data_IF_699854389663
#
_entry.id   IF_699854389663
#
_cell.length_a   1.000
_cell.length_b   1.000
_cell.length_c   1.000
_cell.angle_alpha   90.00
_cell.angle_beta   90.00
_cell.angle_gamma   90.00
#
_symmetry.space_group_name_H-M   'P 1'
#
loop_
_entity.id
_entity.type
_entity.pdbx_description
1 polymer ?
#
# COMPACT_ATOMS: atom_id res chain seq x y z
N UNK A 1 19.12 -30.96 -36.86
CA UNK A 1 17.64 -30.12 -36.55
C UNK A 1 17.50 -29.81 -35.26
N UNK A 2 17.81 -30.42 -34.52
CA UNK A 2 17.40 -30.54 -32.78
C UNK A 2 18.36 -29.22 -32.26
N UNK A 3 19.65 -28.89 -32.69
CA UNK A 3 20.34 -27.88 -32.34
C UNK A 3 19.66 -26.85 -32.80
N UNK A 4 19.11 -26.10 -33.64
CA UNK A 4 18.51 -25.74 -34.27
C UNK A 4 17.44 -25.26 -33.67
N UNK A 5 16.61 -25.83 -33.21
CA UNK A 5 15.40 -25.88 -32.63
C UNK A 5 15.47 -25.39 -31.01
N UNK A 6 16.57 -25.54 -30.70
CA UNK A 6 17.13 -25.32 -29.44
C UNK A 6 17.86 -24.29 -29.40
N UNK A 7 18.54 -23.81 -30.15
CA UNK A 7 18.46 -22.27 -30.13
C UNK A 7 17.50 -21.01 -30.24
N UNK A 8 16.24 -21.58 -31.20
CA UNK A 8 15.05 -20.67 -31.12
C UNK A 8 14.65 -20.49 -30.11
N UNK A 9 14.34 -21.96 -28.93
CA UNK A 9 13.59 -21.55 -27.70
C UNK A 9 14.63 -21.37 -26.91
N UNK A 10 16.17 -21.50 -26.79
CA UNK A 10 17.03 -20.61 -26.10
C UNK A 10 16.75 -18.80 -26.47
N UNK A 11 16.66 -18.37 -27.50
CA UNK A 11 16.62 -16.96 -28.26
C UNK A 11 14.91 -16.53 -27.21
N UNK A 12 14.08 -16.98 -27.91
CA UNK A 12 12.77 -17.09 -27.54
C UNK A 12 12.44 -16.80 -25.88
N UNK A 13 13.07 -17.71 -25.34
CA UNK A 13 12.80 -17.34 -23.55
C UNK A 13 14.01 -16.16 -23.10
N UNK A 14 15.34 -16.13 -23.62
CA UNK A 14 15.66 -15.07 -22.96
C UNK A 14 15.43 -13.43 -23.65
N UNK A 15 14.58 -13.44 -24.77
CA UNK A 15 13.72 -12.07 -25.16
C UNK A 15 12.53 -12.28 -24.40
N UNK A 16 11.54 -13.23 -23.85
CA UNK A 16 11.00 -12.99 -22.87
C UNK A 16 11.07 -12.92 -20.99
N UNK A 17 12.58 -13.42 -21.11
CA UNK A 17 12.92 -12.47 -19.56
C UNK A 17 12.94 -11.26 -20.01
N UNK A 18 13.84 -10.74 -21.17
CA UNK A 18 14.21 -9.55 -21.23
C UNK A 18 13.06 -8.46 -21.49
N UNK A 19 11.70 -8.70 -21.67
CA UNK A 19 10.77 -8.04 -21.99
C UNK A 19 10.13 -7.99 -20.97
N UNK A 20 10.32 -9.28 -19.88
CA UNK A 20 9.63 -9.16 -18.03
C UNK A 20 10.49 -8.42 -17.94
N UNK A 21 11.87 -7.70 -17.68
CA UNK A 21 12.77 -7.67 -17.12
C UNK A 21 12.12 -5.64 -17.04
N UNK A 22 12.47 -5.70 -18.35
CA UNK A 22 11.66 -4.21 -18.94
C UNK A 22 10.39 -3.62 -18.65
N UNK A 23 9.47 -4.38 -18.60
CA UNK A 23 8.38 -4.12 -17.37
C UNK A 23 8.09 -4.17 -16.32
N UNK A 24 9.11 -4.56 -16.03
CA UNK A 24 9.52 -4.93 -14.10
C UNK A 24 9.87 -3.49 -13.79
N UNK A 25 10.98 -3.01 -14.75
CA UNK A 25 11.56 -1.69 -14.16
C UNK A 25 11.09 -0.56 -14.59
N UNK A 26 10.43 -0.55 -16.09
CA UNK A 26 9.22 0.69 -16.22
C UNK A 26 7.74 0.69 -15.30
N UNK A 27 7.59 0.02 -14.51
CA UNK A 27 6.07 -0.26 -13.79
C UNK A 27 6.02 1.36 -13.30
N UNK A 28 5.21 1.55 -13.19
CA UNK A 28 4.20 2.93 -12.29
C UNK A 28 3.74 1.88 -10.70
N UNK A 29 2.76 2.05 -11.08
CA UNK A 29 1.90 0.76 -10.39
C UNK A 29 2.44 -0.08 -9.55
N UNK A 30 1.66 -0.07 -8.21
CA UNK A 30 2.15 -1.78 -7.66
C UNK A 30 1.24 -2.74 -8.33
N UNK A 31 1.68 -3.75 -8.02
CA UNK A 31 0.72 -5.28 -8.66
C UNK A 31 0.81 -6.14 -7.72
N UNK A 32 -0.27 -6.80 -6.75
CA UNK A 32 -0.33 -7.34 -5.87
C UNK A 32 0.79 -6.82 -4.89
N UNK A 33 1.63 -8.13 -4.52
CA UNK A 33 2.54 -7.65 -3.04
C UNK A 33 4.11 -6.88 -3.62
N UNK A 34 3.98 -6.96 -4.97
CA UNK A 34 5.23 -6.25 -6.01
C UNK A 34 5.16 -4.12 -6.02
N UNK A 35 5.60 -3.55 -5.28
CA UNK A 35 5.98 -2.53 -4.82
C UNK A 35 6.04 -1.68 -6.77
N UNK A 36 5.00 -0.90 -6.58
CA UNK A 36 5.49 0.40 -7.53
C UNK A 36 6.36 1.01 -7.51
N UNK A 37 5.94 1.95 -8.31
CA UNK A 37 7.35 3.75 -8.02
C UNK A 37 6.84 4.78 -8.11
N UNK A 38 6.55 5.70 -8.86
CA UNK A 38 5.81 6.99 -9.05
C UNK A 38 4.61 6.81 -9.34
N UNK A 39 3.59 7.21 -8.74
CA UNK A 39 2.24 7.10 -8.93
C UNK A 39 1.60 7.77 -10.45
N UNK A 40 0.87 7.65 -11.21
CA UNK A 40 0.30 8.75 -12.27
C UNK A 40 -0.89 8.57 -12.07
N UNK A 41 -1.62 9.95 -11.98
CA UNK A 41 -2.61 10.16 -11.84
C UNK A 41 -2.82 11.57 -11.64
N UNK A 42 -4.11 12.36 -12.02
CA UNK A 42 -4.67 13.94 -11.45
C UNK A 42 -4.30 13.93 -10.40
N UNK A 43 -3.19 14.90 -10.19
CA UNK A 43 -3.26 15.58 -8.42
C UNK A 43 -4.07 16.80 -8.20
N UNK A 44 -4.65 16.13 -7.00
CA UNK A 44 -5.85 17.22 -7.17
C UNK A 44 -5.38 18.24 -5.69
N UNK A 45 -5.13 19.59 -6.36
CA UNK A 45 -4.89 20.89 -5.33
C UNK A 45 -5.57 21.21 -4.16
N UNK A 46 -4.71 21.67 -3.20
CA UNK A 46 -5.32 21.95 -1.98
C UNK A 46 -5.70 20.82 -1.05
N UNK A 47 -5.92 21.13 0.37
CA UNK A 47 -6.24 20.15 1.05
C UNK A 47 -7.74 20.04 1.21
N UNK A 48 -8.26 18.95 1.46
CA UNK A 48 -9.34 17.88 1.26
C UNK A 48 -9.62 18.06 2.87
N UNK A 49 -11.13 18.68 2.90
CA UNK A 49 -11.80 18.30 4.20
C UNK A 49 -13.01 17.61 3.99
N UNK A 50 -12.90 16.66 3.35
CA UNK A 50 -14.03 15.20 3.18
C UNK A 50 -13.40 14.28 2.68
N UNK A 51 -12.80 13.21 3.48
CA UNK A 51 -12.32 12.15 2.95
C UNK A 51 -13.56 11.08 3.18
N UNK A 52 -14.95 11.28 2.92
CA UNK A 52 -16.09 10.26 3.09
C UNK A 52 -16.04 9.52 1.64
N UNK A 53 -15.56 10.19 0.54
CA UNK A 53 -15.88 9.43 -0.76
C UNK A 53 -14.88 8.35 -1.24
N UNK A 54 -13.59 8.28 -0.06
CA UNK A 54 -12.85 6.90 0.30
C UNK A 54 -13.35 5.80 0.00
N UNK A 55 -14.74 5.84 1.39
CA UNK A 55 -15.61 4.43 1.03
C UNK A 55 -15.83 4.32 -0.07
N UNK A 56 -15.78 4.35 -1.22
CA UNK A 56 -16.46 3.94 -2.32
C UNK A 56 -15.21 2.93 -2.96
N UNK A 57 -13.67 3.05 -2.17
CA UNK A 57 -13.19 2.45 -3.11
C UNK A 57 -12.24 1.06 -1.67
N UNK A 58 -12.33 -0.11 -2.06
CA UNK A 58 -11.74 -1.12 -0.91
C UNK A 58 -10.34 -0.91 -0.62
N UNK A 59 -9.43 -0.43 -1.76
CA UNK A 59 -7.86 0.01 -1.04
C UNK A 59 -7.84 1.09 -1.72
N UNK A 60 -6.34 1.90 -1.27
CA UNK A 60 -5.82 2.99 -1.86
C UNK A 60 -4.41 2.56 -1.78
N UNK A 61 -3.90 3.57 -2.77
CA UNK A 61 -2.22 2.93 -2.96
C UNK A 61 -1.18 4.37 -2.50
N UNK A 62 -0.71 4.01 -1.56
CA UNK A 62 0.25 4.88 -0.82
C UNK A 62 1.47 5.35 -1.69
N UNK A 63 2.15 6.59 -1.84
CA UNK A 63 3.32 6.46 -2.53
C UNK A 63 3.97 7.13 -1.51
N UNK A 64 5.21 6.59 -1.09
CA UNK A 64 6.24 7.39 0.20
C UNK A 64 7.70 7.45 -0.61
N UNK A 65 8.46 8.69 0.14
CA UNK A 65 9.77 8.70 -0.28
C UNK A 65 9.82 9.66 -1.79
N UNK A 66 9.12 10.46 -1.71
CA UNK A 66 8.75 11.60 -3.03
C UNK A 66 10.15 11.71 -4.01
N UNK A 67 11.50 11.17 -3.21
CA UNK A 67 12.86 11.99 -3.77
C UNK A 67 13.45 10.06 -4.69
N UNK A 68 13.02 9.02 -4.48
CA UNK A 68 13.05 7.88 -4.95
C UNK A 68 11.97 7.06 -4.55
N UNK A 69 10.53 7.22 -5.74
CA UNK A 69 9.25 6.67 -4.92
C UNK A 69 8.98 5.59 -5.10
N UNK A 70 8.18 5.10 -4.04
CA UNK A 70 8.08 3.75 -3.41
C UNK A 70 6.59 3.35 -3.06
N UNK A 71 5.72 2.75 -3.71
CA UNK A 71 4.18 3.15 -4.02
C UNK A 71 3.54 1.47 -3.80
N UNK A 72 2.66 1.09 -2.76
CA UNK A 72 2.14 -0.09 -2.59
C UNK A 72 0.77 -0.10 -2.10
N UNK A 73 -0.40 -1.02 -2.29
CA UNK A 73 -1.45 -0.90 -2.10
C UNK A 73 -1.85 -1.16 -0.88
N UNK A 74 -2.77 -0.58 -0.16
CA UNK A 74 -3.19 -0.98 1.21
C UNK A 74 -4.63 -0.96 1.51
N UNK A 75 -4.71 -1.62 2.24
CA UNK A 75 -6.71 -1.71 3.10
C UNK A 75 -6.21 0.12 3.83
N UNK A 76 -7.69 0.61 4.38
CA UNK A 76 -7.73 1.08 5.57
C UNK A 76 -8.64 1.49 6.07
N UNK A 77 -9.04 2.26 7.59
CA UNK A 77 -9.84 2.46 8.02
C UNK A 77 -10.43 4.56 7.58
N UNK A 78 -11.80 4.00 7.73
CA UNK A 78 -12.05 5.44 7.56
C UNK A 78 -13.30 5.46 8.92
N UNK A 79 -12.51 6.61 9.39
CA UNK A 79 -12.99 6.36 10.88
C UNK A 79 -13.11 7.83 11.67
N UNK A 80 -14.20 8.80 11.92
CA UNK A 80 -14.65 10.05 12.08
C UNK A 80 -13.95 11.38 11.15
N UNK A 81 -14.35 10.89 9.88
CA UNK A 81 -14.02 11.76 9.06
C UNK A 81 -12.74 11.64 8.67
N UNK A 82 -11.76 10.36 8.72
CA UNK A 82 -10.03 10.77 8.73
C UNK A 82 -9.71 9.22 8.20
N UNK A 83 -8.87 9.55 7.87
CA UNK A 83 -8.34 8.16 6.47
C UNK A 83 -7.40 7.93 7.53
N UNK A 84 -7.17 6.30 7.67
CA UNK A 84 -6.29 5.54 8.32
C UNK A 84 -5.72 4.63 7.49
N UNK A 85 -4.28 4.40 6.64
CA UNK A 85 -4.00 3.55 6.58
C UNK A 85 -3.08 2.50 7.31
N UNK A 86 -3.20 1.03 6.81
CA UNK A 86 -2.99 0.27 7.44
C UNK A 86 -1.83 -0.52 6.57
N UNK A 87 -1.00 -0.70 7.63
CA UNK A 87 0.16 -1.64 7.84
C UNK A 87 0.51 -3.14 8.51
N UNK A 88 -0.16 -4.01 7.56
CA UNK A 88 -0.36 -5.27 8.04
C UNK A 88 0.55 -5.85 8.63
N UNK A 89 2.08 -5.52 8.27
CA UNK A 89 3.32 -5.70 9.03
C UNK A 89 4.29 -5.20 9.60
N UNK A 90 3.45 -4.34 10.21
CA UNK A 90 3.78 -2.65 10.86
C UNK A 90 4.99 -2.20 10.80
N UNK A 91 6.15 -2.42 11.58
CA UNK A 91 7.28 -2.06 11.05
C UNK A 91 8.46 -3.26 10.01
N UNK A 92 7.94 -4.27 9.63
CA UNK A 92 8.50 -4.78 9.10
C UNK A 92 8.30 -4.14 7.32
N UNK A 93 7.21 -3.55 7.20
CA UNK A 93 6.79 -2.70 5.84
C UNK A 93 7.93 -1.88 5.26
N UNK A 94 8.57 -1.91 4.27
CA UNK A 94 9.61 -1.07 4.17
C UNK A 94 8.71 0.74 4.28
N UNK A 95 7.82 0.29 3.16
CA UNK A 95 6.59 1.80 3.13
C UNK A 95 6.69 2.41 4.16
N UNK A 96 6.44 1.73 5.54
CA UNK A 96 6.50 1.87 6.58
C UNK A 96 7.33 2.74 7.68
N UNK A 97 8.57 2.14 6.78
CA UNK A 97 9.77 2.45 7.53
C UNK A 97 10.14 4.02 6.86
N UNK A 98 9.76 3.57 5.56
CA UNK A 98 10.36 5.38 4.81
C UNK A 98 9.07 6.74 5.53
N UNK A 99 8.02 5.96 5.85
CA UNK A 99 6.86 6.77 6.68
C UNK A 99 7.68 7.61 8.31
N UNK A 100 8.49 6.60 8.58
CA UNK A 100 9.00 7.20 9.80
C UNK A 100 10.25 8.40 9.78
N UNK A 101 10.84 8.38 8.39
CA UNK A 101 11.98 8.98 8.34
C UNK A 101 11.21 10.21 7.40
N UNK A 102 10.52 9.96 6.91
CA UNK A 102 10.00 11.51 5.78
C UNK A 102 8.20 10.75 6.14
N UNK A 103 7.61 11.80 6.91
CA UNK A 103 5.91 11.76 6.74
C UNK A 103 5.20 12.01 5.36
N UNK A 104 5.73 12.47 4.42
CA UNK A 104 4.89 13.62 3.61
C UNK A 104 5.00 12.10 2.11
N UNK A 105 3.62 11.87 2.14
CA UNK A 105 3.42 11.06 0.91
C UNK A 105 2.58 11.67 -0.11
N UNK A 106 1.96 10.61 -1.09
CA UNK A 106 0.60 10.85 -2.09
C UNK A 106 0.00 9.75 -1.80
N UNK A 107 -1.32 9.86 -1.68
CA UNK A 107 -2.06 9.04 -1.52
C UNK A 107 -3.39 8.63 -2.73
N UNK A 108 -3.12 7.57 -3.55
CA UNK A 108 -4.09 7.35 -4.61
C UNK A 108 -5.51 6.93 -3.99
N UNK A 109 -6.88 7.55 -4.33
CA UNK A 109 -7.64 7.32 -4.31
C UNK A 109 -8.84 6.57 -5.40
N UNK A 110 -9.10 5.76 -6.17
CA UNK A 110 -9.48 6.19 -7.62
C UNK A 110 -8.24 6.35 -8.69
N UNK A 111 -8.68 7.31 -9.12
CA UNK A 111 -7.69 7.83 -10.34
C UNK A 111 -7.11 9.16 -9.74
N UNK A 112 -7.64 9.73 -8.95
CA UNK A 112 -6.59 10.70 -8.02
C UNK A 112 -5.78 10.73 -6.83
N UNK A 113 -4.46 11.82 -7.05
CA UNK A 113 -3.46 12.19 -6.07
C UNK A 113 -4.16 12.97 -5.16
N UNK A 114 -3.68 12.78 -4.01
CA UNK A 114 -3.44 13.97 -2.98
C UNK A 114 -2.11 14.15 -2.33
N UNK A 115 -1.84 14.84 -1.74
CA UNK A 115 -0.89 15.40 -1.07
C UNK A 115 -1.01 15.22 0.39
N UNK A 116 -0.21 14.11 1.04
CA UNK A 116 -0.62 14.04 2.33
C UNK A 116 0.37 13.92 3.60
N UNK A 117 -0.09 14.03 4.44
CA UNK A 117 1.08 13.97 5.52
C UNK A 117 0.55 12.58 6.45
N UNK A 118 1.35 11.39 6.76
CA UNK A 118 0.94 10.19 7.29
C UNK A 118 1.94 10.47 8.70
N UNK A 119 0.91 10.24 10.17
CA UNK A 119 0.93 10.06 11.35
C UNK A 119 0.83 8.73 12.08
N UNK A 120 1.64 8.05 12.50
CA UNK A 120 1.91 7.05 13.13
C UNK A 120 1.02 6.90 13.98
N UNK A 121 -0.14 6.15 14.22
CA UNK A 121 -1.44 6.14 15.46
C UNK A 121 -0.54 5.55 16.37
N UNK A 122 -0.48 5.78 17.95
CA UNK A 122 0.19 5.61 19.14
C UNK A 122 -0.57 5.14 20.06
N UNK A 123 -2.12 5.53 20.20
CA UNK A 123 -2.69 5.63 20.77
C UNK A 123 -3.21 4.46 21.07
N UNK A 124 -2.96 3.66 22.30
CA UNK A 124 -3.60 2.31 22.81
C UNK A 124 -4.45 2.26 22.44
N UNK A 125 -6.21 2.81 22.87
CA UNK A 125 -7.63 3.21 22.58
C UNK A 125 -7.92 2.62 21.76
N UNK A 126 -7.65 3.76 20.81
CA UNK A 126 -7.73 4.36 19.52
C UNK A 126 -6.73 2.90 18.28
N UNK A 127 -6.15 2.30 19.00
CA UNK A 127 -5.45 1.39 18.15
C UNK A 127 -6.15 -0.31 18.30
N UNK A 128 -6.80 -0.72 19.74
CA UNK A 128 -7.86 -1.59 20.13
C UNK A 128 -8.89 -1.04 19.15
N UNK A 129 -9.39 -0.07 19.49
CA UNK A 129 -10.71 -0.18 18.12
C UNK A 129 -10.63 -0.18 16.66
N UNK A 130 -9.44 0.36 16.19
CA UNK A 130 -9.31 -0.10 14.84
C UNK A 130 -9.20 -1.39 14.38
N UNK A 131 -8.05 -2.14 15.60
CA UNK A 131 -8.37 -3.64 15.33
C UNK A 131 -9.61 -4.33 15.52
N UNK A 132 -10.69 -4.18 16.32
CA UNK A 132 -12.41 -4.71 16.27
C UNK A 132 -12.78 -3.59 15.35
N UNK A 133 -12.83 -3.33 14.88
CA UNK A 133 -13.02 -2.66 13.31
C UNK A 133 -13.06 -3.20 12.01
N UNK A 134 -11.20 -3.63 11.75
CA UNK A 134 -10.48 -4.77 11.01
C UNK A 134 -11.43 -6.11 11.25
N UNK A 135 -11.64 -6.58 13.03
CA UNK A 135 -11.79 -7.84 12.67
C UNK A 135 -13.55 -8.38 13.00
N UNK A 136 -14.26 -6.97 13.04
CA UNK A 136 -15.18 -7.14 12.64
C UNK A 136 -15.72 -7.37 11.15
N UNK A 137 -14.97 -7.31 9.95
CA UNK A 137 -15.13 -7.34 8.94
C UNK A 137 -14.59 -8.78 8.59
N UNK A 138 -13.82 -9.59 9.40
CA UNK A 138 -13.72 -11.37 9.68
C UNK A 138 -14.30 -11.82 10.81
N UNK A 139 -15.34 -11.98 9.99
CA UNK A 139 -16.51 -13.28 11.16
C UNK A 139 -16.26 -13.93 12.26
N UNK A 140 -14.68 -14.23 12.32
CA UNK A 140 -15.02 -15.64 13.03
C UNK A 140 -13.36 -15.25 13.83
N UNK A 141 -14.06 -14.69 15.14
CA UNK A 141 -13.24 -14.50 16.53
C UNK A 141 -12.87 -15.41 17.41
N UNK A 142 -13.74 -16.76 17.46
CA UNK A 142 -13.25 -17.88 18.15
C UNK A 142 -12.11 -18.58 17.76
N UNK A 143 -12.03 -18.85 16.58
CA UNK A 143 -10.86 -19.41 16.19
C UNK A 143 -9.46 -18.65 15.85
N UNK A 144 -9.34 -17.64 16.38
CA UNK A 144 -7.72 -17.35 16.63
C UNK A 144 -6.93 -17.90 16.84
N UNK A 145 -5.63 -18.07 16.10
CA UNK A 145 -4.50 -18.93 16.78
C UNK A 145 -3.71 -17.69 17.53
N UNK A 146 -2.38 -18.44 18.25
CA UNK A 146 -1.91 -17.36 18.89
C UNK A 146 -1.14 -16.35 18.13
N UNK A 147 -0.73 -17.14 17.07
CA UNK A 147 -0.22 -16.40 15.63
C UNK A 147 -0.99 -15.53 14.85
N UNK A 148 -1.91 -15.55 14.95
CA UNK A 148 -3.26 -14.61 14.22
C UNK A 148 -3.15 -13.19 15.14
N UNK A 149 -2.86 -13.49 16.80
CA UNK A 149 -2.71 -12.57 17.75
C UNK A 149 -1.53 -11.96 17.46
N UNK A 150 -0.63 -12.54 17.25
CA UNK A 150 0.36 -12.39 17.21
C UNK A 150 1.02 -11.14 15.81
N UNK A 151 0.22 -11.95 14.64
CA UNK A 151 -0.01 -11.07 13.60
C UNK A 151 -0.69 -9.55 13.78
N UNK A 152 -1.67 -9.75 14.33
CA UNK A 152 -2.20 -8.46 14.45
C UNK A 152 -1.48 -7.58 15.39
N UNK A 153 -1.08 -7.79 16.65
CA UNK A 153 0.22 -6.88 17.46
C UNK A 153 1.30 -6.67 16.59
N UNK A 154 1.36 -6.87 15.54
CA UNK A 154 2.25 -5.79 14.72
C UNK A 154 2.13 -5.07 13.57
N UNK A 155 0.72 -4.90 13.86
CA UNK A 155 -0.74 -3.62 12.62
C UNK A 155 0.16 -2.70 13.40
N UNK A 156 0.46 -1.80 12.15
CA UNK A 156 0.42 -0.41 12.23
C UNK A 156 -0.46 0.09 11.55
N UNK A 157 -0.86 1.88 11.94
CA UNK A 157 -2.30 2.89 11.47
C UNK A 157 -1.39 3.83 11.56
N UNK A 158 -1.87 4.18 10.19
CA UNK A 158 -1.22 5.84 9.81
C UNK A 158 -2.43 6.69 9.52
N UNK A 159 -2.53 8.03 10.39
CA UNK A 159 -3.66 8.60 10.14
C UNK A 159 -2.96 9.85 8.89
N UNK A 160 -3.76 9.93 8.36
CA UNK A 160 -3.61 10.90 7.05
C UNK A 160 -4.03 12.09 7.47
N UNK A 161 -3.64 12.87 6.84
CA UNK A 161 -3.55 14.76 6.98
C UNK A 161 -3.31 15.32 5.73
N UNK A 162 -4.45 15.73 5.19
CA UNK A 162 -4.48 16.71 4.01
C UNK A 162 -3.46 17.64 4.07
N UNK A 163 -2.73 17.96 2.58
CA UNK A 163 -1.79 19.78 2.67
C UNK A 163 -2.21 20.16 1.33
#
# INVERSE_FOLDING_TARGET
>A
MIKKVLKWVAAGLALSVATLLVLYLNRSDPYAIIPGKQLIGEEVAGPIDDWSFVQQYRTVTNEVRPSDPYSVNTGYIFHDGVVYVISGRGGESRWAQFLLQDPNMRIRVGDKLYRVRATRVEDPELVSEFHRMRNARNPDPEDRTPEDLAREARVWFFRIDSR
#
